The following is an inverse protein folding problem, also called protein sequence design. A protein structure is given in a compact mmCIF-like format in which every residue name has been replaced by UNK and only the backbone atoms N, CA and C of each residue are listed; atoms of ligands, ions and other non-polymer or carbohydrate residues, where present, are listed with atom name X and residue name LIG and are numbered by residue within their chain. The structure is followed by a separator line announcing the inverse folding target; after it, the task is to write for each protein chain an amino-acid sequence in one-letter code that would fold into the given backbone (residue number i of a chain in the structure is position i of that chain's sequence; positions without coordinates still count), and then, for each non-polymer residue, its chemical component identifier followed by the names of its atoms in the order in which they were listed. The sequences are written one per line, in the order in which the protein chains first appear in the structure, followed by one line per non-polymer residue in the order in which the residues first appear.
data_IF_098433275400
#
_entry.id   IF_098433275400
#
_cell.length_a   1.000
_cell.length_b   1.000
_cell.length_c   1.000
_cell.angle_alpha   90.00
_cell.angle_beta   90.00
_cell.angle_gamma   90.00
#
_symmetry.space_group_name_H-M   'P 1'
#
loop_
_entity.id
_entity.type
_entity.pdbx_description
1 polymer ?
#
# COMPACT_ATOMS: atom_id res chain seq x y z
N UNK A 1 -19.19 17.73 3.52
CA UNK A 1 -18.64 16.49 3.20
C UNK A 1 -16.98 16.23 2.57
N UNK A 2 -16.53 15.84 3.32
CA UNK A 2 -14.93 15.66 3.12
C UNK A 2 -14.68 14.52 3.36
N UNK A 3 -14.92 13.67 1.90
CA UNK A 3 -14.53 12.15 1.43
C UNK A 3 -13.12 11.30 2.08
N UNK A 4 -12.81 12.40 2.53
CA UNK A 4 -11.26 12.12 3.75
C UNK A 4 -11.55 12.62 4.77
N UNK A 5 -11.79 11.23 5.64
CA UNK A 5 -11.96 11.44 6.91
C UNK A 5 -10.47 11.74 7.62
N UNK A 6 -10.57 12.36 9.22
CA UNK A 6 -8.80 12.29 9.39
C UNK A 6 -8.28 11.43 10.31
N UNK A 7 -9.17 9.99 9.97
CA UNK A 7 -8.53 8.74 9.80
C UNK A 7 -7.91 8.58 8.68
N UNK A 8 -8.19 8.58 7.73
CA UNK A 8 -7.81 7.92 6.31
C UNK A 8 -5.96 7.28 6.53
N UNK A 9 -5.29 8.75 6.74
CA UNK A 9 -3.28 8.66 6.50
C UNK A 9 -3.41 7.31 7.90
N UNK A 10 -4.30 7.28 8.88
CA UNK A 10 -3.99 6.25 9.89
C UNK A 10 -4.01 4.97 9.01
N UNK A 11 -5.37 4.99 8.73
CA UNK A 11 -5.74 2.86 7.92
C UNK A 11 -4.96 3.06 6.60
N UNK A 12 -4.42 3.86 5.91
CA UNK A 12 -3.61 3.64 4.79
C UNK A 12 -2.13 3.47 5.18
N UNK A 13 -1.76 4.07 6.81
CA UNK A 13 -0.33 4.08 7.27
C UNK A 13 0.67 5.09 6.37
N UNK A 14 -0.05 5.96 5.62
CA UNK A 14 1.02 6.63 4.69
C UNK A 14 -0.18 8.27 4.23
N UNK A 15 0.63 8.89 4.11
CA UNK A 15 -0.63 9.99 3.29
C UNK A 15 -0.44 9.91 1.91
N UNK A 16 0.20 9.32 1.05
CA UNK A 16 0.70 8.80 0.15
C UNK A 16 -0.54 8.35 -1.02
N UNK A 17 -1.20 7.37 -0.53
CA UNK A 17 -2.77 6.80 -0.67
C UNK A 17 -3.89 8.20 -1.45
N UNK A 18 -4.08 9.34 -0.34
CA UNK A 18 -4.76 10.15 -0.09
C UNK A 18 -4.19 11.33 -1.76
N UNK A 19 -3.09 11.60 -1.25
CA UNK A 19 -2.41 12.23 -2.36
C UNK A 19 -2.80 11.49 -3.61
N UNK A 20 -2.12 10.10 -3.83
CA UNK A 20 -2.37 9.99 -5.24
C UNK A 20 -3.66 10.08 -5.93
N UNK A 21 -4.81 9.36 -4.95
CA UNK A 21 -6.39 10.28 -5.58
C UNK A 21 -6.35 11.33 -5.86
N UNK A 22 -6.10 12.04 -4.91
CA UNK A 22 -6.37 14.10 -5.06
C UNK A 22 -5.48 14.22 -6.38
N UNK A 23 -4.69 13.68 -6.75
CA UNK A 23 -3.58 14.28 -8.12
C UNK A 23 -4.64 13.20 -9.29
N UNK A 24 -5.68 12.37 -9.40
CA UNK A 24 -6.24 11.88 -10.11
C UNK A 24 -5.60 10.65 -10.89
N UNK A 25 -4.87 9.97 -10.23
CA UNK A 25 -3.85 8.61 -10.35
C UNK A 25 -5.19 7.81 -11.05
N UNK A 26 -5.18 6.27 -11.48
CA UNK A 26 -5.85 5.28 -11.72
C UNK A 26 -5.38 4.53 -10.58
N UNK A 27 -6.36 3.18 -10.26
CA UNK A 27 -5.80 2.48 -9.49
C UNK A 27 -4.65 1.45 -9.86
N UNK A 28 -4.73 1.21 -11.03
CA UNK A 28 -3.59 0.51 -11.55
C UNK A 28 -2.21 1.06 -11.34
N UNK A 29 -1.74 2.91 -11.13
CA UNK A 29 -0.73 3.65 -11.02
C UNK A 29 -0.59 3.34 -9.15
N UNK A 30 -1.61 3.37 -8.65
CA UNK A 30 -1.53 3.52 -7.20
C UNK A 30 -1.22 2.17 -7.07
N UNK A 31 -1.67 1.26 -7.40
CA UNK A 31 -1.42 -0.34 -6.93
C UNK A 31 0.24 -0.32 -7.59
N UNK A 32 0.67 -0.24 -8.24
CA UNK A 32 1.69 -0.21 -9.26
C UNK A 32 3.16 0.72 -7.95
N UNK A 33 2.38 1.37 -7.59
CA UNK A 33 3.42 2.20 -6.64
C UNK A 33 3.74 1.77 -5.26
N UNK A 34 3.03 0.46 -5.14
CA UNK A 34 3.21 -0.17 -3.43
C UNK A 34 4.57 -1.19 -3.63
N UNK A 35 4.27 -1.36 -5.10
CA UNK A 35 4.89 -3.16 -5.78
C UNK A 35 6.42 -3.15 -5.23
N UNK A 36 7.15 -2.40 -4.58
CA UNK A 36 8.73 -1.95 -4.94
C UNK A 36 8.18 -2.64 -3.31
N UNK A 37 8.07 -2.03 -2.12
CA UNK A 37 7.38 -2.23 -0.68
C UNK A 37 7.53 -3.62 -0.52
N UNK A 38 6.37 -3.96 -1.30
CA UNK A 38 5.92 -4.96 -0.97
C UNK A 38 6.98 -6.51 -1.59
N UNK A 39 7.51 -6.38 -2.77
CA UNK A 39 8.51 -7.03 -3.34
C UNK A 39 9.93 -7.19 -1.70
N UNK A 40 10.30 -5.51 -1.21
CA UNK A 40 10.87 -5.75 -0.08
C UNK A 40 10.52 -6.35 1.32
N UNK A 41 9.19 -6.37 1.24
CA UNK A 41 8.67 -7.23 2.66
C UNK A 41 8.84 -8.36 2.19
N UNK A 42 8.42 -8.89 0.76
CA UNK A 42 8.44 -10.24 0.98
C UNK A 42 9.65 -11.04 0.98
N UNK A 43 10.73 -10.22 0.82
CA UNK A 43 12.07 -10.86 1.20
C UNK A 43 12.56 -11.11 2.76
N UNK A 44 11.64 -10.11 3.11
CA UNK A 44 11.67 -9.73 4.75
C UNK A 44 10.96 -11.09 5.71
N UNK A 45 10.19 -11.24 4.92
CA UNK A 45 8.87 -11.91 5.90
C UNK A 45 9.08 -13.54 5.65
N UNK A 46 10.38 -13.79 4.31
CA UNK A 46 10.31 -15.19 4.06
C UNK A 46 10.94 -16.09 5.14
N UNK A 47 11.80 -15.08 5.81
CA UNK A 47 12.65 -15.68 7.11
C UNK A 47 11.26 -15.98 8.10
N UNK A 48 10.27 -15.92 7.97
CA UNK A 48 9.35 -16.74 9.22
C UNK A 48 8.39 -17.00 8.92
N UNK A 49 8.11 -17.70 7.63
CA UNK A 49 7.08 -18.55 7.47
C UNK A 49 6.65 -19.94 7.89
N UNK A 50 6.05 -19.94 8.34
CA UNK A 50 5.78 -21.19 9.20
C UNK A 50 4.95 -22.32 8.01
N UNK A 51 4.61 -22.10 7.03
CA UNK A 51 4.23 -22.75 6.04
C UNK A 51 4.49 -22.16 4.47
N UNK A 52 4.49 -23.00 3.68
CA UNK A 52 5.10 -22.53 2.50
C UNK A 52 4.48 -21.33 1.63
N UNK A 53 5.21 -20.61 1.12
CA UNK A 53 4.58 -19.33 0.60
C UNK A 53 3.64 -19.66 -1.11
N UNK A 54 2.80 -18.73 -0.54
CA UNK A 54 1.71 -18.65 -2.12
C UNK A 54 1.90 -18.62 -3.13
N UNK A 55 3.39 -17.66 -3.36
CA UNK A 55 4.06 -17.30 -4.62
C UNK A 55 4.84 -18.20 -5.50
#
# INVERSE_FOLDING_TARGET
DDFFTSFFDKLAGTDQLRKQIIEGKTEDEIRESWQKDLDKFKKIRSKYLLYQDFE
#
